data_IF_592000361475
#
_entry.id   IF_592000361475
#
_cell.length_a   1.000
_cell.length_b   1.000
_cell.length_c   1.000
_cell.angle_alpha   90.00
_cell.angle_beta   90.00
_cell.angle_gamma   90.00
#
_symmetry.space_group_name_H-M   'P 1'
#
loop_
_entity.id
_entity.type
_entity.pdbx_description
1 polymer ?
#
# COMPACT_ATOMS: atom_id res chain seq x y z
N UNK A 1 12.45 -32.77 4.16
CA UNK A 1 12.15 -32.10 5.44
C UNK A 1 11.65 -30.84 4.56
N UNK A 2 10.24 -30.48 4.75
CA UNK A 2 9.76 -29.24 4.68
C UNK A 2 9.56 -28.05 5.32
N UNK A 3 9.75 -27.20 4.75
CA UNK A 3 9.95 -26.01 5.79
C UNK A 3 8.82 -24.89 5.73
N UNK A 4 8.00 -24.51 6.37
CA UNK A 4 7.34 -23.21 5.89
C UNK A 4 7.64 -22.13 6.58
N UNK A 5 7.64 -20.95 5.58
CA UNK A 5 8.40 -19.66 5.34
C UNK A 5 7.07 -19.10 5.50
N UNK A 6 6.93 -17.83 5.76
CA UNK A 6 5.92 -16.94 6.47
C UNK A 6 6.36 -15.17 5.41
N UNK A 7 5.67 -15.02 4.62
CA UNK A 7 6.22 -14.23 3.65
C UNK A 7 5.25 -12.60 3.99
N UNK A 8 5.71 -11.55 3.90
CA UNK A 8 4.81 -10.15 4.01
C UNK A 8 4.03 -9.68 2.70
N UNK A 9 3.44 -9.14 2.83
CA UNK A 9 2.72 -8.44 0.99
C UNK A 9 2.24 -7.12 1.74
N UNK A 10 2.43 -6.14 0.90
CA UNK A 10 2.23 -4.83 1.42
C UNK A 10 1.22 -4.40 0.47
N UNK A 11 0.30 -3.72 1.30
CA UNK A 11 -1.28 -3.32 0.59
C UNK A 11 -1.66 -1.99 1.00
N UNK A 12 -2.21 -1.25 -0.21
CA UNK A 12 -2.45 0.60 0.29
C UNK A 12 -3.97 0.69 1.19
N UNK A 13 -3.67 0.26 2.20
CA UNK A 13 -4.78 0.68 3.26
C UNK A 13 -6.52 1.17 2.76
N UNK A 14 -6.32 1.90 1.70
CA UNK A 14 -7.42 2.57 1.12
C UNK A 14 -7.87 2.34 -0.27
N UNK A 15 -7.10 1.76 -1.44
CA UNK A 15 -7.23 1.21 -2.55
C UNK A 15 -7.10 -0.08 -2.69
N UNK A 16 -6.46 -0.70 -2.16
CA UNK A 16 -6.07 -2.15 -1.87
C UNK A 16 -5.08 -2.71 -2.86
N UNK A 17 -4.28 -1.82 -3.57
CA UNK A 17 -3.38 -1.58 -4.60
C UNK A 17 -1.79 -2.64 -3.77
N UNK A 18 -1.16 -3.25 -4.38
CA UNK A 18 -0.20 -4.00 -4.00
C UNK A 18 0.98 -3.15 -3.84
N UNK A 19 1.89 -3.26 -3.28
CA UNK A 19 3.28 -2.58 -3.27
C UNK A 19 4.41 -3.84 -4.63
N UNK A 20 4.67 -3.31 -5.26
CA UNK A 20 5.88 -3.33 -6.37
C UNK A 20 7.38 -2.84 -5.88
N UNK A 21 8.05 -3.57 -5.62
CA UNK A 21 9.41 -3.43 -5.77
C UNK A 21 10.03 -2.80 -7.26
N UNK A 22 10.62 -1.83 -7.34
CA UNK A 22 11.84 -1.53 -8.72
C UNK A 22 11.86 -2.77 -9.79
N UNK A 23 11.90 -4.01 -9.26
CA UNK A 23 12.73 -5.36 -9.65
C UNK A 23 11.12 -5.94 -10.22
N UNK A 24 9.81 -5.49 -10.18
CA UNK A 24 8.48 -6.34 -10.28
C UNK A 24 7.77 -7.20 -8.45
N UNK A 25 8.95 -7.15 -7.83
CA UNK A 25 8.30 -8.08 -6.67
C UNK A 25 7.62 -7.68 -5.42
N UNK A 26 6.35 -8.08 -4.93
CA UNK A 26 5.37 -7.62 -4.26
C UNK A 26 5.51 -8.77 -3.26
N UNK A 27 6.07 -10.07 -2.80
CA UNK A 27 6.58 -10.77 -1.94
C UNK A 27 8.36 -10.71 -1.19
N UNK A 28 7.74 -10.48 -0.20
CA UNK A 28 8.78 -10.30 1.06
C UNK A 28 8.70 -11.09 1.73
N UNK A 29 10.24 -11.46 2.24
CA UNK A 29 10.69 -12.16 4.19
C UNK A 29 10.26 -12.00 4.76
N UNK A 30 10.24 -10.53 4.93
CA UNK A 30 10.68 -9.23 6.22
C UNK A 30 10.19 -7.90 5.71
N UNK A 31 9.62 -7.20 6.89
CA UNK A 31 9.45 -6.06 7.07
C UNK A 31 10.84 -4.85 6.50
N UNK A 32 11.81 -5.59 6.58
CA UNK A 32 13.38 -4.92 6.20
C UNK A 32 13.74 -4.79 4.60
N UNK A 33 13.15 -5.92 4.03
CA UNK A 33 13.16 -6.23 2.83
C UNK A 33 12.23 -5.75 1.93
N UNK A 34 11.10 -5.22 2.32
CA UNK A 34 10.68 -4.35 1.76
C UNK A 34 10.45 -2.94 2.37
N UNK A 35 10.98 -2.12 1.23
CA UNK A 35 10.74 -0.35 1.47
C UNK A 35 10.56 0.43 0.67
N UNK A 36 8.75 -0.01 0.65
CA UNK A 36 7.77 0.74 -0.07
C UNK A 36 7.69 2.15 -0.03
N UNK A 37 8.62 3.36 1.11
CA UNK A 37 9.12 4.39 1.30
C UNK A 37 10.19 5.15 0.05
N UNK A 38 10.47 3.94 -0.86
CA UNK A 38 11.76 4.71 -1.34
C UNK A 38 10.85 4.60 -3.07
N UNK A 39 9.48 3.96 -2.99
CA UNK A 39 8.83 4.30 -4.04
C UNK A 39 7.66 5.38 -3.88
N UNK A 40 7.69 6.27 -2.85
CA UNK A 40 6.97 7.14 -2.53
C UNK A 40 5.82 7.16 -2.36
N UNK A 41 5.83 4.87 -0.93
CA UNK A 41 4.52 5.03 -0.33
C UNK A 41 4.63 5.79 1.09
N UNK A 42 3.23 6.18 1.74
CA UNK A 42 3.32 6.50 2.88
C UNK A 42 3.09 5.01 3.92
N UNK A 43 4.15 5.15 4.99
CA UNK A 43 3.99 4.02 5.69
C UNK A 43 4.46 4.61 7.65
N UNK A 44 2.75 4.43 8.06
CA UNK A 44 2.55 4.87 9.37
C UNK A 44 2.35 3.58 10.11
N UNK A 45 3.17 3.06 11.14
CA UNK A 45 3.37 1.62 12.08
C UNK A 45 2.79 0.43 11.15
N UNK A 46 1.89 0.69 10.97
CA UNK A 46 0.99 -0.66 10.56
C UNK A 46 -0.17 -0.38 9.21
N UNK A 47 0.05 0.98 8.71
CA UNK A 47 -1.00 1.68 7.47
C UNK A 47 0.36 2.27 6.80
N UNK A 48 -0.61 1.94 5.25
CA UNK A 48 0.21 2.18 4.50
C UNK A 48 -0.43 2.85 3.40
N UNK A 49 0.04 3.60 2.54
CA UNK A 49 -0.93 4.53 1.82
C UNK A 49 0.07 4.82 -0.17
N UNK A 50 -0.38 3.82 -0.52
CA UNK A 50 0.20 4.51 -1.99
C UNK A 50 0.27 5.83 -2.57
N UNK A 51 1.43 6.14 -3.49
CA UNK A 51 1.43 7.35 -3.72
C UNK A 51 -0.28 8.07 -4.76
N UNK A 52 -0.78 7.26 -5.11
CA UNK A 52 -2.38 7.39 -5.59
C UNK A 52 -3.23 7.63 -4.27
N UNK A 53 -3.33 7.63 -3.23
CA UNK A 53 -3.97 7.29 -2.41
C UNK A 53 -3.54 8.62 -1.07
N UNK A 54 -2.29 9.06 -1.04
CA UNK A 54 -1.72 9.96 -0.20
C UNK A 54 -1.17 10.99 -0.78
N UNK A 55 -1.09 12.39 -0.25
CA UNK A 55 -0.45 13.53 -0.62
C UNK A 55 0.24 13.95 0.61
N UNK A 56 1.26 14.70 0.69
CA UNK A 56 2.39 15.84 1.62
C UNK A 56 2.04 16.90 1.32
N UNK A 57 1.43 17.87 2.72
CA UNK A 57 1.00 19.12 2.36
C UNK A 57 2.43 20.38 2.51
N UNK A 58 2.26 21.46 2.12
CA UNK A 58 3.26 22.53 2.54
C UNK A 58 3.93 21.97 3.75
N UNK A 59 2.65 21.96 5.17
CA UNK A 59 3.00 21.80 6.41
C UNK A 59 3.28 20.17 6.82
N UNK A 60 3.66 19.67 5.94
CA UNK A 60 4.02 18.23 6.40
C UNK A 60 3.03 17.18 6.93
N UNK A 61 1.93 17.66 6.59
CA UNK A 61 0.41 16.82 7.25
C UNK A 61 0.49 15.38 6.16
N UNK A 62 0.32 14.47 6.44
CA UNK A 62 0.02 13.66 5.88
C UNK A 62 -1.76 13.55 5.15
N UNK A 63 -2.18 13.82 4.08
CA UNK A 63 -3.64 13.90 3.52
C UNK A 63 -4.15 12.65 2.95
N UNK A 64 -4.69 11.74 3.47
CA UNK A 64 -4.98 10.71 3.11
C UNK A 64 -6.53 11.14 1.99
N UNK A 65 -6.62 10.85 0.74
CA UNK A 65 -7.36 11.03 -0.36
C UNK A 65 -8.38 9.48 -0.21
N UNK A 66 -9.44 10.39 -0.67
CA UNK A 66 -10.69 8.98 -0.15
C UNK A 66 -10.29 8.15 -1.00
N UNK A 67 -10.35 6.50 -1.33
CA UNK A 67 -10.24 6.25 -2.64
C UNK A 67 -11.56 6.29 -3.73
N UNK A 68 -11.14 6.51 -4.61
CA UNK A 68 -11.92 6.37 -5.46
C UNK A 68 -12.41 4.91 -6.25
N UNK A 69 -13.07 4.22 -5.01
CA UNK A 69 -13.90 3.35 -4.85
C UNK A 69 -14.64 3.58 -6.64
N UNK A 70 -14.66 2.76 -7.02
CA UNK A 70 -15.20 2.85 -8.20
C UNK A 70 -17.01 2.99 -7.51
N UNK A 71 -17.53 3.79 -7.98
CA UNK A 71 -18.89 3.64 -7.50
C UNK A 71 -19.72 2.34 -8.36
N UNK A 72 -19.92 1.44 -6.96
CA UNK A 72 -21.02 0.56 -7.41
C UNK A 72 -22.51 1.46 -7.54
N UNK A 73 -22.38 1.85 -8.68
CA UNK A 73 -23.76 2.07 -8.89
C UNK A 73 -24.53 0.79 -9.41
N UNK A 74 -25.35 0.06 -7.66
CA UNK A 74 -25.99 -0.73 -8.34
C UNK A 74 -27.61 -0.20 -7.62
N UNK A 75 -27.97 0.73 -8.66
CA UNK A 75 -29.38 1.23 -8.19
C UNK A 75 -29.94 0.10 -9.33
N UNK A 76 -30.66 -1.04 -8.72
CA UNK A 76 -31.59 -1.37 -9.77
C UNK A 76 -32.78 -1.75 -8.84
N UNK A 77 -33.92 -1.50 -9.65
CA UNK A 77 -34.84 -1.11 -9.58
C UNK A 77 -35.92 -1.94 -8.03
#
# INVERSE_FOLDING_TARGET
MITKVECIVIECNVCNDIYEDGNGFSVFPDNNSAHPEDNGWHVDEDVHYCPGCHEIDEDDNLIVKPSAAPATDTGEQ
#
